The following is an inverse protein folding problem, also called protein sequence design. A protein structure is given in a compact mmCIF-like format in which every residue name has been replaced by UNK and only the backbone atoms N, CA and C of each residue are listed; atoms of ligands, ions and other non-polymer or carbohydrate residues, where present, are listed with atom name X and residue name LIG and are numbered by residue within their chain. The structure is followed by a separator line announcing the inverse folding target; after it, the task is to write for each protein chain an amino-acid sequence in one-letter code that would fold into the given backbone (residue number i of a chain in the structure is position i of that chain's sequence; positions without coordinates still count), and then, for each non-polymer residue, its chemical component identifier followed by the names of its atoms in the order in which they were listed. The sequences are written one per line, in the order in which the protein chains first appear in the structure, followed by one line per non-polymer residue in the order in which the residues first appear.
data_IF_346972760287
#
_entry.id   IF_346972760287
#
_cell.length_a   1.000
_cell.length_b   1.000
_cell.length_c   1.000
_cell.angle_alpha   90.00
_cell.angle_beta   90.00
_cell.angle_gamma   90.00
#
_symmetry.space_group_name_H-M   'P 1'
#
loop_
_entity.id
_entity.type
_entity.pdbx_description
1 polymer ?
#
# COMPACT_ATOMS: atom_id res chain seq x y z
N UNK A 1 34.49 2.02 8.49
CA UNK A 1 34.06 2.90 9.51
C UNK A 1 33.33 4.11 8.47
N UNK A 2 31.79 3.71 8.18
CA UNK A 2 31.46 4.21 7.32
C UNK A 2 30.51 4.87 8.03
N UNK A 3 30.14 5.00 9.15
CA UNK A 3 29.03 5.87 10.03
C UNK A 3 29.35 6.86 10.09
N UNK A 4 30.03 8.00 9.57
CA UNK A 4 31.06 9.58 9.60
C UNK A 4 30.59 10.17 8.57
N UNK A 5 30.28 9.66 7.08
CA UNK A 5 30.04 10.37 6.35
C UNK A 5 28.60 10.95 5.63
N UNK A 6 28.53 11.93 5.75
CA UNK A 6 27.33 12.98 5.58
C UNK A 6 26.96 12.72 4.35
N UNK A 7 26.33 12.14 3.41
CA UNK A 7 25.95 12.07 2.48
C UNK A 7 24.74 10.98 2.38
N UNK A 8 23.14 11.78 1.54
CA UNK A 8 22.22 10.97 1.64
C UNK A 8 21.85 10.24 0.92
N UNK A 9 22.85 9.78 -0.29
CA UNK A 9 22.96 8.75 -1.18
C UNK A 9 23.74 7.69 -0.82
N UNK A 10 24.74 7.90 0.39
CA UNK A 10 25.25 6.90 1.46
C UNK A 10 24.04 6.06 2.20
N UNK A 11 23.28 6.80 2.99
CA UNK A 11 21.78 6.32 3.64
C UNK A 11 21.15 5.55 3.04
N UNK A 12 20.72 6.01 1.36
CA UNK A 12 19.94 4.89 0.42
C UNK A 12 20.87 3.76 0.03
N UNK A 13 22.18 3.68 -0.04
CA UNK A 13 22.65 2.79 -0.60
C UNK A 13 23.19 2.08 0.84
N UNK A 14 23.20 2.26 2.22
CA UNK A 14 23.00 1.30 3.50
C UNK A 14 22.16 0.70 3.19
N UNK A 15 20.58 0.80 3.06
CA UNK A 15 19.48 0.15 2.73
C UNK A 15 19.90 -1.22 2.08
N UNK A 16 20.10 -0.97 0.61
CA UNK A 16 20.65 -1.84 -0.22
C UNK A 16 21.78 -2.69 -0.08
N UNK A 17 23.18 -2.28 0.97
CA UNK A 17 23.73 -3.30 1.67
C UNK A 17 23.20 -4.59 2.71
N UNK A 18 23.37 -5.77 2.26
CA UNK A 18 22.99 -6.28 3.53
C UNK A 18 23.42 -6.64 4.42
N UNK A 19 22.53 -5.63 5.23
CA UNK A 19 22.32 -5.24 6.91
C UNK A 19 21.89 -6.50 7.36
N UNK A 20 22.73 -6.50 8.53
CA UNK A 20 22.15 -7.95 9.34
C UNK A 20 20.95 -7.40 9.76
N UNK A 21 20.11 -8.50 10.39
CA UNK A 21 18.79 -8.10 10.61
C UNK A 21 19.16 -7.40 12.29
N UNK A 22 20.16 -7.59 12.97
CA UNK A 22 20.05 -6.78 13.96
C UNK A 22 20.82 -5.20 14.39
N UNK A 23 20.78 -5.66 13.45
CA UNK A 23 21.78 -3.75 12.70
C UNK A 23 20.56 -2.90 12.13
N UNK A 24 19.64 -3.58 11.88
CA UNK A 24 18.30 -2.62 11.12
C UNK A 24 17.78 -1.85 12.04
N UNK A 25 17.48 -1.50 13.16
CA UNK A 25 16.90 -0.64 14.04
C UNK A 25 18.20 0.86 13.87
N UNK A 26 19.16 0.03 14.39
CA UNK A 26 20.48 1.32 14.76
C UNK A 26 20.63 2.10 13.05
N UNK A 27 20.34 1.61 11.75
CA UNK A 27 21.11 1.90 10.73
C UNK A 27 20.14 2.74 9.90
N UNK A 28 18.63 2.88 10.49
CA UNK A 28 17.24 3.39 10.09
C UNK A 28 17.10 4.46 10.82
N UNK A 29 17.98 4.19 12.20
CA UNK A 29 17.98 5.58 12.89
C UNK A 29 18.93 6.68 12.26
N UNK A 30 20.15 6.17 12.42
CA UNK A 30 21.67 6.71 12.02
C UNK A 30 20.80 7.27 10.41
N UNK A 31 19.90 7.01 9.70
CA UNK A 31 19.70 7.01 8.15
C UNK A 31 18.84 8.40 8.59
N UNK A 32 17.53 8.51 9.23
CA UNK A 32 16.85 9.24 9.49
C UNK A 32 17.09 10.52 10.18
N UNK A 33 18.69 10.46 11.61
CA UNK A 33 19.00 11.43 11.46
C UNK A 33 19.90 12.17 10.49
N UNK A 34 20.66 11.66 9.79
CA UNK A 34 21.31 12.23 8.71
C UNK A 34 20.72 13.05 7.86
N UNK A 35 19.34 12.71 7.49
CA UNK A 35 18.26 13.72 6.88
C UNK A 35 17.85 14.43 7.56
N UNK A 36 17.63 14.49 8.67
CA UNK A 36 17.24 15.93 9.65
C UNK A 36 17.94 16.17 9.58
N UNK A 37 19.02 16.17 9.48
CA UNK A 37 20.67 17.43 9.34
C UNK A 37 20.93 17.91 8.26
N UNK A 38 20.36 17.30 7.03
CA UNK A 38 20.73 17.75 5.64
C UNK A 38 19.61 18.88 5.44
N UNK A 39 18.65 19.21 5.79
CA UNK A 39 17.35 20.13 6.28
C UNK A 39 17.39 20.36 4.45
N UNK A 40 16.94 18.83 3.66
CA UNK A 40 16.22 18.68 2.62
C UNK A 40 14.95 19.42 2.63
N UNK A 41 14.43 19.91 1.08
CA UNK A 41 13.29 20.29 0.44
C UNK A 41 12.43 19.41 1.23
N UNK A 42 11.09 19.71 1.42
CA UNK A 42 9.79 18.29 1.57
C UNK A 42 9.77 17.04 1.04
N UNK A 43 9.73 17.35 -0.60
CA UNK A 43 10.11 16.74 -1.52
C UNK A 43 10.94 15.66 -1.70
N UNK A 44 12.15 16.22 -1.24
CA UNK A 44 13.43 15.07 -1.05
C UNK A 44 13.07 14.49 0.14
N UNK A 45 13.36 14.93 1.18
CA UNK A 45 12.58 15.05 2.60
C UNK A 45 11.86 13.50 2.63
N UNK A 46 10.35 13.59 2.15
CA UNK A 46 9.51 12.43 1.42
C UNK A 46 10.29 11.06 0.40
N UNK A 47 10.73 11.59 -0.45
CA UNK A 47 11.29 10.67 -1.50
C UNK A 47 12.72 9.81 -1.19
N UNK A 48 13.51 10.71 0.17
CA UNK A 48 14.22 9.62 0.71
C UNK A 48 14.05 8.78 1.99
N UNK A 49 13.21 9.22 3.01
CA UNK A 49 12.61 8.69 4.20
C UNK A 49 11.95 7.25 3.55
N UNK A 50 10.58 8.13 2.73
CA UNK A 50 10.44 6.42 2.39
C UNK A 50 10.96 5.45 1.64
N UNK A 51 12.37 5.55 0.38
CA UNK A 51 13.28 4.88 0.71
C UNK A 51 13.93 3.66 1.21
N UNK A 52 14.09 4.67 2.46
CA UNK A 52 14.31 4.08 3.68
C UNK A 52 13.68 3.05 4.33
N UNK A 53 12.48 3.85 4.85
CA UNK A 53 11.46 2.60 4.62
C UNK A 53 11.07 1.29 4.16
N UNK A 54 10.53 1.68 2.67
CA UNK A 54 10.55 0.47 2.42
C UNK A 54 11.92 -0.72 2.01
N UNK A 55 12.99 -0.23 1.98
CA UNK A 55 14.30 -1.29 2.35
C UNK A 55 14.41 -2.04 3.96
N UNK A 56 14.22 -1.00 4.53
CA UNK A 56 14.29 -1.33 6.17
C UNK A 56 13.00 -1.57 7.01
N UNK A 57 12.55 -2.99 6.13
CA UNK A 57 11.73 -3.09 7.20
C UNK A 57 11.78 -3.78 8.38
N UNK A 58 11.13 -3.17 9.76
CA UNK A 58 11.81 -3.56 10.75
C UNK A 58 10.39 -4.58 11.74
N UNK A 59 11.26 -5.81 11.57
CA UNK A 59 10.13 -6.24 12.81
C UNK A 59 9.22 -5.68 13.95
N UNK A 60 8.39 -6.43 14.48
CA UNK A 60 8.03 -5.57 15.80
C UNK A 60 8.84 -5.32 17.07
N UNK A 61 9.56 -6.43 17.03
CA UNK A 61 10.72 -6.11 18.58
C UNK A 61 11.60 -5.16 17.47
N UNK A 62 12.40 -5.33 16.49
CA UNK A 62 12.96 -4.00 15.64
C UNK A 62 12.49 -2.79 16.05
N UNK A 63 11.18 -2.81 15.82
CA UNK A 63 10.52 -1.30 15.90
C UNK A 63 10.53 -0.73 17.21
N UNK A 64 10.13 -1.77 18.28
CA UNK A 64 10.72 -1.52 19.72
C UNK A 64 11.63 -1.06 20.03
N UNK A 65 12.85 -1.88 19.27
CA UNK A 65 14.81 -1.35 19.78
C UNK A 65 15.10 0.14 18.97
N UNK A 66 14.09 0.26 18.27
CA UNK A 66 14.33 1.68 17.11
C UNK A 66 13.96 2.48 18.25
N UNK A 67 12.56 2.85 18.53
CA UNK A 67 11.85 3.39 19.41
C UNK A 67 12.44 4.24 20.81
N UNK A 68 13.33 2.81 21.55
CA UNK A 68 14.00 3.32 22.20
C UNK A 68 14.97 3.61 22.19
N UNK A 69 15.83 3.56 21.21
CA UNK A 69 17.17 4.40 20.25
C UNK A 69 16.91 5.68 20.38
N UNK A 70 15.70 5.69 19.80
CA UNK A 70 15.39 6.98 19.41
C UNK A 70 14.97 7.98 20.58
N UNK A 71 14.02 7.04 21.38
CA UNK A 71 13.95 8.32 23.26
C UNK A 71 15.16 8.63 24.04
N UNK A 72 16.60 7.80 23.51
CA UNK A 72 17.59 8.51 23.97
C UNK A 72 18.18 9.77 23.40
N UNK A 73 17.54 10.22 22.26
CA UNK A 73 18.65 11.03 21.17
C UNK A 73 18.05 12.17 22.46
N UNK A 74 18.90 13.33 21.88
CA UNK A 74 18.82 14.80 22.60
C UNK A 74 17.32 15.41 22.01
N UNK A 75 16.60 16.10 23.11
CA UNK A 75 15.42 16.63 22.36
C UNK A 75 15.55 17.28 21.02
N UNK A 76 15.94 18.07 20.67
CA UNK A 76 16.42 19.12 19.29
C UNK A 76 16.20 17.78 17.93
N UNK A 77 17.14 16.66 18.09
CA UNK A 77 17.27 15.83 17.43
C UNK A 77 16.30 15.16 16.87
N UNK A 78 15.91 14.47 18.32
CA UNK A 78 14.67 13.47 18.59
C UNK A 78 13.09 14.40 17.67
N UNK A 79 12.81 15.42 17.82
CA UNK A 79 11.72 16.18 17.49
C UNK A 79 11.64 15.88 15.97
N UNK A 80 13.25 16.55 15.26
CA UNK A 80 13.12 16.30 13.91
C UNK A 80 13.20 15.12 13.02
N UNK A 81 13.31 14.23 13.71
CA UNK A 81 13.55 12.92 12.85
C UNK A 81 11.76 12.52 13.45
N UNK A 82 11.12 12.79 14.88
CA UNK A 82 9.66 12.38 14.97
C UNK A 82 8.45 12.90 13.70
N UNK A 83 9.63 14.08 13.37
CA UNK A 83 8.50 15.07 12.11
C UNK A 83 8.52 13.90 10.71
N UNK A 84 9.65 13.36 10.19
CA UNK A 84 10.08 12.53 9.34
C UNK A 84 9.17 11.10 9.52
N UNK A 85 9.29 10.56 10.32
CA UNK A 85 8.37 9.44 10.84
C UNK A 85 6.68 10.02 10.47
N UNK A 86 6.56 10.65 11.34
CA UNK A 86 4.72 11.07 11.40
C UNK A 86 4.64 11.70 9.93
N UNK A 87 5.16 12.38 9.37
CA UNK A 87 4.60 12.62 8.06
C UNK A 87 4.77 11.80 7.38
N UNK A 88 5.52 10.22 7.38
CA UNK A 88 5.44 9.14 6.42
C UNK A 88 3.96 8.34 7.07
N UNK A 89 3.92 8.30 8.16
CA UNK A 89 3.12 7.66 8.57
C UNK A 89 1.99 8.21 7.90
N UNK A 90 1.65 9.12 8.30
CA UNK A 90 0.50 9.86 8.12
C UNK A 90 -0.19 9.74 6.63
N UNK A 91 0.87 9.97 5.65
CA UNK A 91 0.77 9.52 4.26
C UNK A 91 0.26 8.06 4.03
N UNK A 92 1.18 7.29 4.44
CA UNK A 92 1.05 5.51 4.27
C UNK A 92 -0.72 5.28 5.08
N UNK A 93 -1.40 5.53 6.27
CA UNK A 93 -2.31 5.71 6.92
C UNK A 93 -3.43 6.16 5.71
N UNK A 94 -3.47 7.14 5.12
CA UNK A 94 -4.32 7.44 4.43
C UNK A 94 -4.58 6.92 2.65
N UNK A 95 -3.15 6.52 2.49
CA UNK A 95 -3.27 5.36 1.19
C UNK A 95 -3.69 4.19 1.62
N UNK A 96 -3.42 3.63 2.73
CA UNK A 96 -3.97 2.65 2.95
C UNK A 96 -5.69 2.56 3.36
N UNK A 97 -5.96 3.55 3.43
CA UNK A 97 -7.37 3.81 3.65
C UNK A 97 -8.06 4.09 3.33
N UNK A 98 -7.53 4.85 1.59
CA UNK A 98 -7.89 4.85 0.45
C UNK A 98 -8.27 3.67 -0.79
N UNK A 99 -7.34 2.92 -0.44
CA UNK A 99 -6.97 1.54 -1.28
C UNK A 99 -7.34 0.48 -0.92
N UNK A 100 -7.95 0.49 0.81
CA UNK A 100 -9.15 -0.80 1.69
C UNK A 100 -10.16 -0.13 1.08
N UNK A 101 -10.85 1.10 1.10
CA UNK A 101 -11.97 1.31 0.49
C UNK A 101 -12.02 1.22 -0.63
N UNK A 102 -11.67 1.16 -1.76
CA UNK A 102 -11.73 1.18 -3.06
C UNK A 102 -11.85 -0.62 -3.33
N UNK A 103 -11.00 -1.71 -2.32
CA UNK A 103 -10.64 -3.01 -2.56
C UNK A 103 -12.38 -3.17 -2.01
N UNK A 104 -12.51 -2.82 -0.66
CA UNK A 104 -13.55 -2.91 -0.02
C UNK A 104 -15.04 -3.05 -0.98
N UNK A 105 -15.44 -1.64 -1.87
CA UNK A 105 -16.40 -1.23 -2.63
C UNK A 105 -16.42 -2.37 -3.76
N UNK A 106 -15.15 -3.11 -4.39
CA UNK A 106 -15.12 -3.62 -5.38
C UNK A 106 -15.56 -5.03 -5.29
N UNK A 107 -15.01 -5.71 -3.82
CA UNK A 107 -15.56 -6.66 -3.18
C UNK A 107 -16.94 -7.17 -2.66
N UNK A 108 -17.19 -5.61 -2.27
CA UNK A 108 -18.85 -5.75 -1.98
C UNK A 108 -19.65 -5.56 -2.76
N UNK A 109 -19.36 -5.08 -4.07
CA UNK A 109 -20.46 -5.02 -5.09
C UNK A 109 -20.07 -6.09 -6.21
N UNK A 110 -19.13 -6.86 -6.26
CA UNK A 110 -19.49 -8.32 -6.90
C UNK A 110 -19.83 -8.81 -6.10
N UNK A 111 -19.62 -9.23 -5.06
CA UNK A 111 -20.77 -10.08 -4.03
C UNK A 111 -22.16 -10.04 -4.19
N UNK A 112 -22.42 -8.39 -4.40
CA UNK A 112 -24.04 -8.36 -4.87
C UNK A 112 -24.33 -8.80 -6.26
N UNK A 113 -23.68 -8.38 -6.71
CA UNK A 113 -24.47 -8.98 -8.32
C UNK A 113 -24.18 -10.06 -8.24
N UNK A 114 -23.36 -11.20 -8.07
CA UNK A 114 -22.81 -12.41 -8.10
C UNK A 114 -24.27 -12.99 -7.62
N UNK A 115 -24.35 -12.54 -6.41
CA UNK A 115 -25.93 -13.44 -5.18
C UNK A 115 -26.93 -13.02 -6.16
N UNK A 116 -26.99 -11.24 -6.68
CA UNK A 116 -28.55 -11.39 -7.65
C UNK A 116 -28.45 -12.27 -8.79
N UNK A 117 -27.40 -12.69 -9.27
CA UNK A 117 -27.49 -13.38 -10.66
C UNK A 117 -27.62 -14.47 -10.18
N UNK A 118 -27.01 -15.34 -8.97
CA UNK A 118 -27.36 -16.61 -8.41
C UNK A 118 -28.92 -16.89 -8.41
N UNK A 119 -29.64 -15.62 -7.59
CA UNK A 119 -30.72 -15.79 -7.35
C UNK A 119 -31.95 -15.95 -8.55
N UNK A 120 -31.82 -15.11 -9.48
CA UNK A 120 -32.37 -14.73 -10.59
C UNK A 120 -31.91 -15.95 -11.63
N UNK A 121 -30.98 -16.66 -11.77
CA UNK A 121 -30.57 -17.47 -12.75
C UNK A 121 -30.49 -18.92 -12.21
N UNK A 122 -30.03 -19.01 -10.58
CA UNK A 122 -29.78 -20.09 -10.48
C UNK A 122 -28.01 -20.49 -10.60
N UNK A 123 -27.82 -21.78 -9.88
CA UNK A 123 -25.93 -22.19 -10.07
C UNK A 123 -25.18 -21.12 -11.47
N UNK A 124 -24.20 -20.47 -11.88
CA UNK A 124 -23.67 -19.90 -12.89
C UNK A 124 -23.12 -21.44 -12.92
N UNK A 125 -22.24 -20.53 -14.47
CA UNK A 125 -21.22 -22.01 -15.01
C UNK A 125 -19.63 -21.41 -14.07
N UNK A 126 -18.92 -21.82 -14.07
CA UNK A 126 -17.78 -21.45 -13.80
C UNK A 126 -17.00 -20.45 -14.76
N UNK A 127 -16.80 -20.42 -15.61
CA UNK A 127 -16.87 -18.95 -17.15
C UNK A 127 -17.56 -18.29 -17.03
N UNK A 128 -18.40 -18.39 -16.77
CA UNK A 128 -19.21 -17.41 -16.35
C UNK A 128 -18.73 -16.53 -14.81
N UNK A 129 -18.42 -17.17 -13.78
CA UNK A 129 -17.90 -16.67 -12.48
C UNK A 129 -16.78 -15.99 -12.41
N UNK A 130 -15.85 -16.36 -13.08
CA UNK A 130 -14.21 -15.87 -13.72
C UNK A 130 -14.36 -14.55 -13.88
N UNK A 131 -15.13 -15.06 -15.43
CA UNK A 131 -15.39 -13.34 -16.37
C UNK A 131 -16.21 -12.22 -15.34
N UNK A 132 -17.13 -12.54 -14.21
CA UNK A 132 -17.73 -11.57 -13.48
C UNK A 132 -16.69 -10.91 -12.54
N UNK A 133 -15.28 -12.22 -11.95
CA UNK A 133 -14.36 -11.91 -10.83
C UNK A 133 -13.39 -10.77 -11.04
N UNK A 134 -12.93 -11.10 -12.80
CA UNK A 134 -12.14 -9.88 -13.48
C UNK A 134 -12.60 -8.45 -13.72
N UNK A 135 -13.75 -8.67 -14.12
CA UNK A 135 -14.87 -7.53 -13.83
C UNK A 135 -14.20 -5.93 -12.89
N UNK A 136 -13.56 -5.23 -13.80
CA UNK A 136 -13.47 -3.78 -12.98
C UNK A 136 -15.09 -3.05 -12.34
N UNK A 137 -14.76 -2.34 -11.61
CA UNK A 137 -15.51 -1.70 -11.02
C UNK A 137 -16.91 -1.02 -11.41
N UNK A 138 -16.50 -0.11 -12.54
CA UNK A 138 -17.24 0.39 -13.10
C UNK A 138 -18.20 -0.69 -13.78
N UNK A 139 -17.53 -1.75 -14.30
CA UNK A 139 -18.17 -2.87 -15.36
C UNK A 139 -18.89 -3.28 -14.55
N UNK A 140 -18.84 -3.97 -13.39
CA UNK A 140 -19.53 -4.50 -11.90
C UNK A 140 -20.60 -3.40 -11.94
N UNK A 141 -20.85 -2.27 -11.71
CA UNK A 141 -21.55 -1.09 -11.47
C UNK A 141 -22.48 -0.98 -13.47
N UNK A 142 -22.37 -1.28 -14.22
CA UNK A 142 -22.91 -1.60 -15.76
C UNK A 142 -23.91 -2.83 -15.46
N UNK A 143 -22.89 -4.04 -15.14
CA UNK A 143 -23.50 -5.11 -15.16
C UNK A 143 -25.18 -5.38 -14.48
N UNK A 144 -24.53 -4.29 -13.06
CA UNK A 144 -25.82 -4.14 -11.16
C UNK A 144 -27.14 -3.46 -12.27
N UNK A 145 -27.20 -3.00 -13.05
CA UNK A 145 -28.28 -1.80 -13.68
C UNK A 145 -28.74 -2.90 -14.78
N UNK A 146 -27.52 -3.33 -15.66
CA UNK A 146 -28.16 -4.44 -17.06
C UNK A 146 -28.83 -5.72 -16.37
N UNK A 147 -28.19 -6.34 -15.61
CA UNK A 147 -28.72 -7.59 -15.07
C UNK A 147 -30.71 -7.78 -14.58
N UNK A 148 -31.16 -6.01 -14.17
CA UNK A 148 -32.17 -5.57 -13.93
C UNK A 148 -33.26 -5.96 -15.29
N UNK A 149 -32.71 -5.85 -16.23
CA UNK A 149 -33.46 -6.20 -17.52
C UNK A 149 -33.45 -7.50 -18.11
N UNK A 150 -32.54 -8.16 -17.47
CA UNK A 150 -32.10 -9.42 -18.26
C UNK A 150 -33.10 -10.73 -18.44
N UNK A 151 -33.64 -11.05 -18.97
CA UNK A 151 -35.39 -11.78 -19.25
C UNK A 151 -34.09 -13.60 -19.37
N UNK A 152 -33.21 -13.82 -19.87
CA UNK A 152 -32.47 -14.84 -19.77
C UNK A 152 -30.84 -15.07 -19.42
N UNK A 153 -30.60 -16.34 -18.91
CA UNK A 153 -28.93 -16.09 -18.74
C UNK A 153 -28.24 -15.89 -20.03
N UNK A 154 -28.83 -16.06 -21.04
CA UNK A 154 -27.92 -16.29 -22.19
C UNK A 154 -27.49 -14.49 -22.72
N UNK A 155 -28.64 -13.90 -22.31
CA UNK A 155 -28.38 -12.12 -22.10
C UNK A 155 -26.92 -11.62 -20.99
N UNK A 156 -27.21 -12.50 -20.15
CA UNK A 156 -25.57 -12.03 -19.18
C UNK A 156 -24.58 -12.67 -20.20
N UNK A 157 -24.52 -13.66 -20.61
CA UNK A 157 -23.28 -14.61 -21.34
C UNK A 157 -22.86 -13.40 -22.86
N UNK A 158 -23.89 -12.99 -23.27
CA UNK A 158 -23.77 -11.66 -24.49
C UNK A 158 -23.31 -10.92 -24.11
N UNK A 159 -23.39 -9.86 -22.82
CA UNK A 159 -23.37 -9.05 -22.34
C UNK A 159 -21.98 -9.10 -21.91
N UNK A 160 -21.59 -10.23 -21.21
CA UNK A 160 -19.80 -10.51 -20.82
C UNK A 160 -18.88 -10.68 -22.15
N UNK A 161 -18.99 -11.06 -23.58
CA UNK A 161 -18.87 -10.83 -24.36
C UNK A 161 -18.61 -10.18 -25.21
N UNK A 162 -19.30 -8.97 -25.08
CA UNK A 162 -19.11 -7.44 -25.39
C UNK A 162 -18.11 -6.63 -24.69
N UNK A 163 -18.50 -6.95 -23.24
CA UNK A 163 -17.57 -6.25 -22.47
C UNK A 163 -16.65 -6.87 -22.29
N UNK A 164 -16.10 -8.01 -22.85
CA UNK A 164 -14.75 -8.72 -23.05
C UNK A 164 -13.43 -7.63 -23.45
N UNK A 165 -12.76 -7.22 -22.20
CA UNK A 165 -11.72 -6.50 -22.41
C UNK A 165 -10.21 -7.66 -23.35
N UNK A 166 -9.68 -7.04 -24.36
CA UNK A 166 -8.25 -7.96 -24.93
C UNK A 166 -7.48 -7.62 -24.09
#
# INVERSE_FOLDING_TARGET
DFLQRTNPVAAALMAKMQIDPHDRPRVKLACLRMLAKLQLDPARMQLISGFVDSYLELTMDQQTEFDEQLSEIAAPEQEQVMEIVTSWMKQGIEQGIEQGIELGRLAGERTIVMRQLQHRFGPLSVDITERIDSLTLGELELLSEALLQFESPAELSDWLQQHRKG
#
